data_IF_756643285514
#
_entry.id   IF_756643285514
#
_cell.length_a   1.000
_cell.length_b   1.000
_cell.length_c   1.000
_cell.angle_alpha   90.00
_cell.angle_beta   90.00
_cell.angle_gamma   90.00
#
_symmetry.space_group_name_H-M   'P 1'
#
loop_
_entity.id
_entity.type
_entity.pdbx_description
1 polymer ?
#
# COMPACT_ATOMS: atom_id res chain seq x y z
N UNK A 1 -23.21 48.95 -5.51
CA UNK A 1 -22.95 47.06 -5.22
C UNK A 1 -22.68 46.51 -6.12
N UNK A 2 -21.66 45.94 -5.55
CA UNK A 2 -20.63 45.19 -5.86
C UNK A 2 -20.79 43.67 -5.46
N UNK A 3 -21.06 42.75 -6.51
CA UNK A 3 -21.67 41.54 -6.22
C UNK A 3 -20.17 41.13 -6.31
N UNK A 4 -19.33 40.49 -5.16
CA UNK A 4 -18.59 39.62 -5.34
C UNK A 4 -18.76 37.83 -5.45
N UNK A 5 -18.63 37.66 -6.73
CA UNK A 5 -19.12 35.83 -7.08
C UNK A 5 -17.08 35.12 -6.05
N UNK A 6 -18.02 35.22 -4.89
CA UNK A 6 -16.67 33.91 -4.52
C UNK A 6 -17.27 32.36 -5.40
N UNK A 7 -15.90 32.17 -6.55
CA UNK A 7 -16.33 31.10 -7.14
C UNK A 7 -15.46 30.17 -5.89
N UNK A 8 -16.56 29.31 -5.44
CA UNK A 8 -15.92 28.05 -4.54
C UNK A 8 -15.39 26.92 -5.87
N UNK A 9 -13.78 26.74 -5.11
CA UNK A 9 -13.30 25.89 -5.76
C UNK A 9 -13.56 24.74 -5.53
N UNK A 10 -14.85 23.96 -6.90
CA UNK A 10 -15.05 22.50 -7.03
C UNK A 10 -13.85 22.16 -6.72
N UNK A 11 -13.16 21.27 -5.99
CA UNK A 11 -12.11 20.61 -5.96
C UNK A 11 -12.89 19.44 -6.56
N UNK A 12 -12.91 19.19 -7.87
CA UNK A 12 -13.00 18.25 -8.77
C UNK A 12 -12.23 16.90 -8.28
N UNK A 13 -12.58 15.85 -7.56
CA UNK A 13 -12.04 14.56 -7.44
C UNK A 13 -11.15 14.47 -8.74
N UNK A 14 -9.54 14.22 -8.33
CA UNK A 14 -9.05 13.82 -9.83
C UNK A 14 -9.18 12.55 -10.21
N UNK A 15 -10.05 12.67 -11.84
CA UNK A 15 -10.66 11.24 -12.72
C UNK A 15 -9.59 10.08 -12.12
N UNK A 16 -9.85 9.09 -12.48
CA UNK A 16 -9.19 8.04 -12.02
C UNK A 16 -7.76 8.03 -12.81
N UNK A 17 -6.63 7.61 -12.42
CA UNK A 17 -5.65 7.27 -13.20
C UNK A 17 -4.78 6.24 -13.16
N UNK A 18 -3.81 5.73 -14.01
CA UNK A 18 -3.33 4.40 -13.86
C UNK A 18 -1.88 4.27 -14.62
N UNK A 19 -1.04 3.70 -13.86
CA UNK A 19 0.41 3.52 -13.96
C UNK A 19 0.04 2.69 -14.90
N UNK A 20 -0.33 1.32 -15.16
CA UNK A 20 -0.82 0.32 -15.68
C UNK A 20 -1.87 0.38 -17.24
N UNK A 21 -1.08 0.55 -18.25
CA UNK A 21 -2.00 1.16 -19.59
C UNK A 21 -3.06 0.24 -20.11
N UNK A 22 -2.99 -1.20 -19.46
CA UNK A 22 -4.26 -2.05 -19.90
C UNK A 22 -5.62 -1.55 -18.71
N UNK A 23 -5.64 -0.81 -17.72
CA UNK A 23 -6.44 -0.54 -16.55
C UNK A 23 -6.65 1.03 -16.97
N UNK A 24 -8.12 1.33 -17.71
CA UNK A 24 -8.49 2.86 -17.49
C UNK A 24 -9.68 3.40 -16.74
N UNK A 25 -10.15 1.96 -15.95
CA UNK A 25 -11.24 3.03 -14.69
C UNK A 25 -10.90 1.45 -13.72
N UNK A 26 -11.97 1.64 -13.40
CA UNK A 26 -12.05 1.11 -11.76
C UNK A 26 -13.23 -0.70 -11.59
N UNK A 27 -13.79 -0.15 -12.81
CA UNK A 27 -14.53 -2.12 -13.52
C UNK A 27 -13.44 -2.81 -13.46
N UNK A 28 -12.02 -2.01 -14.45
CA UNK A 28 -11.42 -3.07 -14.96
C UNK A 28 -10.67 -3.66 -13.71
N UNK A 29 -10.73 -3.40 -12.75
CA UNK A 29 -9.47 -3.56 -11.12
C UNK A 29 -10.30 -4.69 -10.76
N UNK A 30 -12.16 -4.30 -10.86
CA UNK A 30 -12.79 -5.25 -9.99
C UNK A 30 -12.92 -6.35 -11.05
N UNK A 31 -12.75 -6.66 -12.48
CA UNK A 31 -12.86 -7.56 -12.91
C UNK A 31 -11.54 -8.60 -12.31
N UNK A 32 -10.04 -7.98 -12.02
CA UNK A 32 -9.06 -8.63 -12.11
C UNK A 32 -8.88 -9.45 -10.64
N UNK A 33 -9.40 -8.27 -9.50
CA UNK A 33 -9.61 -8.60 -8.42
C UNK A 33 -10.70 -8.74 -8.08
N UNK A 34 -11.69 -8.87 -7.99
CA UNK A 34 -12.98 -8.50 -6.94
C UNK A 34 -13.52 -9.50 -6.65
N UNK A 35 -12.58 -10.91 -6.78
CA UNK A 35 -12.77 -11.88 -5.83
C UNK A 35 -12.08 -11.42 -4.69
N UNK A 36 -10.52 -10.69 -4.58
CA UNK A 36 -10.17 -10.37 -3.50
C UNK A 36 -10.57 -9.49 -2.84
N UNK A 37 -11.60 -8.62 -3.24
CA UNK A 37 -11.90 -7.46 -2.55
C UNK A 37 -13.41 -8.08 -1.66
N UNK A 38 -13.90 -9.06 -2.14
CA UNK A 38 -15.22 -9.61 -1.44
C UNK A 38 -14.38 -10.02 -0.50
N UNK A 39 -13.69 -11.07 -0.22
CA UNK A 39 -12.82 -11.47 0.90
C UNK A 39 -12.42 -10.37 1.75
N UNK A 40 -11.77 -9.35 1.42
CA UNK A 40 -10.79 -8.51 2.43
C UNK A 40 -11.66 -8.66 3.93
N UNK A 41 -12.95 -8.84 4.65
CA UNK A 41 -13.29 -8.98 5.58
C UNK A 41 -12.15 -9.85 6.32
N UNK A 42 -11.79 -10.99 5.83
CA UNK A 42 -11.06 -12.01 6.48
C UNK A 42 -9.35 -11.54 6.40
N UNK A 43 -8.39 -10.71 5.81
CA UNK A 43 -7.36 -10.10 5.49
C UNK A 43 -7.36 -9.43 6.93
N UNK A 44 -5.72 -9.59 7.32
CA UNK A 44 -5.24 -8.88 7.98
C UNK A 44 -4.81 -7.54 7.69
N UNK A 45 -5.02 -6.56 8.86
CA UNK A 45 -5.12 -4.72 8.64
C UNK A 45 -3.54 -4.57 9.13
N UNK A 46 -2.68 -4.14 8.81
CA UNK A 46 -1.44 -3.24 8.90
C UNK A 46 -1.35 -2.06 8.95
N UNK A 47 -0.30 -1.17 9.53
CA UNK A 47 -0.38 -0.13 9.17
C UNK A 47 1.45 0.16 9.78
N UNK A 48 1.84 1.14 9.32
CA UNK A 48 2.92 1.22 9.68
C UNK A 48 3.03 1.94 11.24
N UNK A 49 3.81 1.36 11.85
CA UNK A 49 4.16 1.50 13.56
C UNK A 49 4.20 2.84 13.77
N UNK A 50 5.20 3.92 12.83
CA UNK A 50 5.24 4.89 13.21
C UNK A 50 3.60 5.96 13.40
N UNK A 51 2.57 5.09 12.51
CA UNK A 51 1.43 5.61 11.97
C UNK A 51 0.18 4.96 13.33
N UNK A 52 0.58 3.94 13.96
CA UNK A 52 0.18 3.38 14.64
C UNK A 52 -0.81 4.19 15.50
N UNK A 53 -0.17 5.31 16.45
CA UNK A 53 -1.06 5.94 16.98
C UNK A 53 -2.31 7.00 16.32
N UNK A 54 -1.64 7.51 15.49
CA UNK A 54 -2.33 7.99 14.29
C UNK A 54 -3.72 7.42 13.86
N UNK A 55 -3.86 5.94 13.99
CA UNK A 55 -5.49 5.18 13.71
C UNK A 55 -6.38 4.94 15.00
N UNK A 56 -7.43 5.27 15.19
CA UNK A 56 -8.44 4.19 15.82
C UNK A 56 -8.15 2.69 15.66
N UNK A 57 -8.24 1.80 16.66
CA UNK A 57 -7.86 0.65 16.23
C UNK A 57 -8.97 -0.09 15.99
N UNK A 58 -10.20 0.29 15.87
CA UNK A 58 -11.03 0.00 15.64
C UNK A 58 -11.58 0.14 14.04
N UNK A 59 -11.33 1.27 13.75
CA UNK A 59 -11.52 1.80 12.35
C UNK A 59 -10.45 1.03 11.75
N UNK A 60 -9.55 1.05 11.91
CA UNK A 60 -7.89 0.28 11.23
C UNK A 60 -8.77 -1.50 11.08
N UNK A 61 -9.07 -1.90 12.08
CA UNK A 61 -9.70 -3.18 11.94
C UNK A 61 -10.98 -2.96 10.83
N UNK A 62 -11.76 -2.04 10.86
CA UNK A 62 -12.91 -2.31 9.61
C UNK A 62 -12.55 -1.52 8.58
N UNK A 63 -11.14 -1.21 7.86
CA UNK A 63 -11.18 -0.92 7.24
C UNK A 63 -11.12 -1.41 5.68
N UNK A 64 -11.54 -0.83 4.58
CA UNK A 64 -11.74 -1.78 3.86
C UNK A 64 -11.37 -0.74 2.39
N UNK A 65 -10.77 -1.50 1.47
CA UNK A 65 -10.50 -1.22 -0.14
C UNK A 65 -12.08 -0.87 -0.54
N UNK A 66 -12.16 0.43 -0.87
CA UNK A 66 -13.47 0.89 -1.72
C UNK A 66 -13.23 0.92 -3.13
N UNK A 67 -13.51 0.53 -4.42
CA UNK A 67 -12.80 0.86 -5.82
C UNK A 67 -13.40 2.75 -6.11
N UNK A 68 -14.65 2.68 -5.76
CA UNK A 68 -15.18 4.06 -6.23
C UNK A 68 -14.34 5.12 -5.41
N UNK A 69 -13.40 4.69 -4.16
CA UNK A 69 -12.82 6.27 -3.81
C UNK A 69 -11.65 6.03 -4.21
N UNK A 70 -10.91 4.74 -5.43
CA UNK A 70 -10.08 4.51 -5.99
C UNK A 70 -9.02 6.08 -6.78
N UNK A 71 -8.41 6.69 -6.89
CA UNK A 71 -8.15 7.83 -7.64
C UNK A 71 -7.03 7.51 -8.60
N UNK A 72 -6.38 6.33 -8.03
CA UNK A 72 -4.77 6.35 -8.51
C UNK A 72 -4.36 4.47 -8.69
N UNK A 73 -4.37 3.95 -9.34
CA UNK A 73 -3.58 2.83 -9.53
C UNK A 73 -2.53 2.87 -9.76
N UNK A 74 -1.45 2.10 -9.50
CA UNK A 74 0.04 2.00 -9.17
C UNK A 74 0.42 0.52 -9.84
N UNK A 75 -0.18 -0.40 -9.53
CA UNK A 75 0.39 -1.92 -9.56
C UNK A 75 -0.59 -2.66 -9.61
N UNK A 76 -1.27 -3.54 -10.32
CA UNK A 76 -1.93 -5.19 -10.28
C UNK A 76 -1.26 -6.26 -10.75
N UNK A 77 -1.33 -7.11 -10.21
CA UNK A 77 -1.39 -8.48 -10.66
C UNK A 77 -2.10 -9.38 -9.86
N UNK A 78 -2.90 -10.12 -10.67
CA UNK A 78 -3.70 -11.67 -10.92
C UNK A 78 -3.05 -12.69 -11.49
N UNK A 79 -3.27 -13.77 -10.47
CA UNK A 79 -3.14 -15.09 -11.03
C UNK A 79 -4.31 -15.90 -10.91
N UNK A 80 -5.10 -16.55 -11.18
CA UNK A 80 -5.50 -17.97 -11.10
C UNK A 80 -5.66 -18.71 -12.15
N UNK A 81 -4.89 -20.34 -11.75
CA UNK A 81 -5.10 -21.59 -12.49
C UNK A 81 -6.43 -22.14 -12.66
N UNK A 82 -7.42 -21.51 -12.04
CA UNK A 82 -8.43 -22.34 -12.13
C UNK A 82 -8.50 -23.51 -11.00
N UNK A 83 -7.45 -24.02 -10.44
CA UNK A 83 -7.14 -25.92 -10.20
C UNK A 83 -6.21 -25.41 -8.75
N UNK A 84 -5.51 -24.77 -8.71
CA UNK A 84 -4.31 -24.78 -7.51
C UNK A 84 -3.84 -23.33 -6.82
N UNK A 85 -3.78 -22.79 -7.21
CA UNK A 85 -3.19 -21.37 -6.68
C UNK A 85 -3.83 -20.21 -7.50
N UNK A 86 -4.22 -19.38 -6.55
CA UNK A 86 -4.68 -17.59 -6.72
C UNK A 86 -3.83 -17.07 -6.03
N UNK A 87 -3.93 -15.68 -6.43
CA UNK A 87 -2.69 -14.49 -6.30
C UNK A 87 -3.44 -13.19 -6.89
N UNK A 88 -3.75 -12.27 -6.12
CA UNK A 88 -3.75 -10.95 -5.87
C UNK A 88 -3.48 -10.10 -5.39
N UNK A 89 -2.90 -9.21 -6.07
CA UNK A 89 -2.36 -7.91 -5.79
C UNK A 89 -2.03 -6.54 -6.68
N UNK A 90 -2.89 -5.55 -5.56
CA UNK A 90 -2.87 -4.38 -5.39
C UNK A 90 -2.51 -3.08 -5.15
N UNK A 91 -1.57 -2.19 -5.26
CA UNK A 91 -1.01 -0.83 -5.08
C UNK A 91 -1.69 0.04 -5.43
N UNK A 92 -2.67 0.58 -5.05
CA UNK A 92 -3.43 1.98 -5.20
C UNK A 92 -3.78 3.03 -4.14
N UNK A 93 -3.79 4.70 -4.48
CA UNK A 93 -3.99 5.62 -3.96
C UNK A 93 -6.08 5.45 -3.54
N UNK A 94 -6.38 6.08 -2.79
CA UNK A 94 -7.70 6.07 -2.34
C UNK A 94 -8.02 7.12 -1.56
N UNK A 95 -9.07 7.82 -1.53
CA UNK A 95 -9.80 8.70 -0.49
C UNK A 95 -10.10 8.05 0.69
N UNK A 96 -10.13 8.66 1.60
CA UNK A 96 -10.55 8.06 3.02
C UNK A 96 -10.69 9.12 4.09
N UNK A 97 -11.59 9.61 4.15
CA UNK A 97 -12.63 11.03 4.96
C UNK A 97 -11.77 11.93 4.16
N UNK A 98 -11.29 12.65 4.49
CA UNK A 98 -10.42 13.66 3.83
C UNK A 98 -9.06 13.93 3.51
N UNK A 99 -8.41 13.00 3.95
CA UNK A 99 -7.24 12.30 3.28
C UNK A 99 -7.05 11.63 2.21
N UNK A 100 -5.92 11.31 1.63
CA UNK A 100 -5.31 10.35 0.52
C UNK A 100 -4.73 9.09 0.96
N UNK A 101 -4.82 8.04 1.06
CA UNK A 101 -3.85 6.69 1.94
C UNK A 101 -3.74 6.03 0.79
N UNK A 102 -2.88 5.77 0.79
CA UNK A 102 -1.87 4.36 -0.14
C UNK A 102 -1.95 3.04 0.91
N UNK A 103 -2.52 1.83 -0.07
CA UNK A 103 -2.74 0.97 0.00
C UNK A 103 -2.36 -0.12 -0.81
N UNK A 104 -1.56 -0.95 -0.20
CA UNK A 104 -1.47 -2.62 -0.63
C UNK A 104 -2.05 -3.25 -0.02
N UNK A 105 -3.04 -4.25 -0.93
CA UNK A 105 -3.57 -5.62 -0.97
C UNK A 105 -3.33 -6.38 -1.41
N UNK A 106 -2.68 -7.29 -0.67
CA UNK A 106 -2.29 -8.99 -1.31
C UNK A 106 -2.90 -10.02 -0.81
N UNK A 107 -3.52 -10.86 -1.16
CA UNK A 107 -4.09 -12.56 -1.16
C UNK A 107 -3.73 -13.07 -1.73
N UNK A 108 -3.54 -14.66 -1.37
CA UNK A 108 -3.90 -15.79 -2.71
C UNK A 108 -4.35 -17.53 -1.08
N UNK A 109 -5.09 -18.31 -2.08
CA UNK A 109 -4.80 -19.06 -1.69
C UNK A 109 -4.46 -20.69 -2.66
N UNK A 110 -3.64 -21.27 -1.78
CA UNK A 110 -3.45 -22.71 -2.11
C UNK A 110 -3.96 -23.42 -1.46
N UNK A 111 -4.85 -24.32 -2.94
CA UNK A 111 -5.51 -25.76 -2.57
C UNK A 111 -4.59 -26.75 -2.97
N UNK A 112 -4.51 -27.88 -1.39
CA UNK A 112 -4.09 -29.11 -1.29
C UNK A 112 -4.84 -29.84 -1.25
N UNK A 113 -5.07 -30.70 -2.34
CA UNK A 113 -6.18 -31.83 -2.21
C UNK A 113 -7.73 -31.15 -1.25
N UNK A 114 -8.03 -31.59 -0.55
CA UNK A 114 -9.31 -31.12 0.18
C UNK A 114 -8.94 -29.57 1.32
N UNK A 115 -7.76 -29.40 1.59
CA UNK A 115 -7.71 -28.46 1.99
C UNK A 115 -7.20 -26.47 1.28
N UNK A 116 -7.80 -25.97 2.07
CA UNK A 116 -7.65 -24.60 1.26
C UNK A 116 -6.84 -23.93 2.07
N UNK A 117 -5.59 -23.27 2.12
CA UNK A 117 -4.09 -22.55 2.63
C UNK A 117 -4.41 -21.02 2.43
N UNK A 118 -5.65 -20.69 2.77
CA UNK A 118 -6.05 -18.93 2.05
C UNK A 118 -5.46 -17.53 3.18
N UNK A 119 -5.20 -16.56 2.82
CA UNK A 119 -5.08 -15.68 3.38
C UNK A 119 -4.93 -13.97 2.80
N UNK A 120 -5.07 -12.91 3.26
CA UNK A 120 -4.10 -11.73 2.81
C UNK A 120 -4.65 -11.07 4.10
N UNK A 121 -3.84 -9.96 3.31
CA UNK A 121 -3.09 -8.92 4.23
C UNK A 121 -3.53 -7.13 3.38
N UNK A 122 -3.85 -6.26 4.30
CA UNK A 122 -4.59 -4.74 3.60
C UNK A 122 -3.35 -3.64 4.26
N UNK A 123 -1.75 -3.50 3.63
CA UNK A 123 -1.27 -2.55 4.25
C UNK A 123 -1.86 -0.81 3.44
N UNK A 124 -1.70 -0.32 5.32
CA UNK A 124 -2.16 1.23 4.61
C UNK A 124 -1.16 1.78 5.74
N UNK A 125 -1.04 3.31 4.64
CA UNK A 125 0.09 4.38 5.54
C UNK A 125 -0.65 5.99 4.57
N UNK A 126 -0.62 6.99 5.49
CA UNK A 126 -0.81 8.06 5.14
C UNK A 126 0.39 8.56 4.15
N UNK A 127 1.37 8.16 4.73
CA UNK A 127 2.90 8.84 4.49
C UNK A 127 3.16 8.21 2.50
N UNK A 128 3.45 8.89 2.38
CA UNK A 128 3.73 8.65 0.51
C UNK A 128 5.07 7.60 0.67
N UNK A 129 6.43 8.23 1.35
CA UNK A 129 7.22 7.86 1.51
C UNK A 129 7.99 6.65 2.07
N UNK A 130 7.16 5.89 2.96
CA UNK A 130 6.39 4.79 4.10
C UNK A 130 5.98 3.80 2.79
N UNK A 131 5.07 4.35 1.69
CA UNK A 131 4.52 3.41 1.02
C UNK A 131 5.64 3.25 -0.42
N UNK A 132 6.35 4.15 -0.91
CA UNK A 132 7.27 3.75 -1.96
C UNK A 132 8.36 3.08 -1.42
N UNK A 133 9.23 3.39 -0.01
CA UNK A 133 10.32 2.51 0.90
C UNK A 133 10.01 1.36 1.51
N UNK A 134 8.70 0.97 1.93
CA UNK A 134 8.61 -0.22 2.72
C UNK A 134 7.47 -0.69 2.11
N UNK A 135 6.76 -0.63 1.45
CA UNK A 135 5.51 -1.25 0.44
C UNK A 135 5.57 -1.85 -0.79
N UNK A 136 5.87 -0.85 -1.64
CA UNK A 136 6.81 -1.17 -2.59
C UNK A 136 7.92 -1.98 -3.04
N UNK A 137 8.01 -3.35 -3.61
CA UNK A 137 8.91 -4.18 -3.58
C UNK A 137 9.57 -4.21 -5.13
N UNK A 138 10.44 -4.62 -5.00
CA UNK A 138 11.46 -5.06 -6.57
C UNK A 138 9.93 -5.29 -7.77
N UNK A 139 9.29 -6.05 -7.22
CA UNK A 139 8.51 -6.92 -8.61
C UNK A 139 7.50 -5.42 -9.30
N UNK A 140 7.32 -4.26 -8.21
CA UNK A 140 5.72 -3.09 -8.43
C UNK A 140 6.45 -2.16 -9.54
N UNK A 141 8.24 -2.39 -10.06
CA UNK A 141 8.49 -0.96 -11.12
C UNK A 141 8.89 0.15 -10.25
N UNK A 142 9.68 0.27 -8.74
CA UNK A 142 9.71 1.10 -7.90
C UNK A 142 9.91 2.60 -8.42
N UNK A 143 10.58 2.50 -10.06
CA UNK A 143 10.92 4.01 -10.24
C UNK A 143 9.82 4.74 -11.06
N UNK A 144 8.77 3.64 -11.85
CA UNK A 144 7.42 3.87 -12.16
C UNK A 144 6.42 5.02 -10.94
N UNK A 145 6.52 3.81 -10.08
CA UNK A 145 5.48 4.54 -8.95
C UNK A 145 6.26 5.63 -8.55
N UNK A 146 7.84 6.11 -8.13
CA UNK A 146 8.25 7.50 -7.79
C UNK A 146 7.96 8.69 -8.59
N UNK A 147 7.81 8.43 -10.08
CA UNK A 147 7.57 9.00 -10.88
C UNK A 147 5.97 9.41 -10.78
N UNK A 148 4.98 8.42 -10.92
CA UNK A 148 3.98 8.82 -10.76
C UNK A 148 3.20 9.53 -9.26
N UNK A 149 4.19 9.42 -8.44
CA UNK A 149 3.81 10.12 -6.77
C UNK A 149 4.07 11.57 -7.35
N UNK A 150 5.43 11.61 -8.34
CA UNK A 150 6.13 13.07 -8.28
C UNK A 150 4.97 14.11 -9.01
N UNK A 151 4.18 13.23 -10.03
CA UNK A 151 3.36 13.85 -10.96
C UNK A 151 2.01 14.24 -10.16
N UNK A 152 1.42 13.27 -9.14
CA UNK A 152 0.81 13.72 -8.11
C UNK A 152 1.05 14.44 -7.26
N UNK A 153 2.04 15.05 -7.36
CA UNK A 153 2.14 16.22 -6.64
C UNK A 153 2.84 16.00 -4.82
N UNK A 154 3.34 14.86 -4.63
CA UNK A 154 3.77 14.07 -3.40
C UNK A 154 5.43 14.83 -3.57
N UNK A 155 5.83 14.99 -2.31
CA UNK A 155 7.47 15.34 -2.09
C UNK A 155 8.02 14.05 -1.48
N UNK A 156 8.30 12.84 -1.99
CA UNK A 156 9.03 11.75 -2.30
C UNK A 156 10.19 11.84 -1.98
N UNK A 157 10.83 11.08 -1.23
CA UNK A 157 12.63 10.86 -1.87
C UNK A 157 13.05 9.81 -2.86
N UNK A 158 13.39 9.78 -3.80
CA UNK A 158 14.19 9.00 -4.69
C UNK A 158 14.54 7.38 -3.78
N UNK A 159 14.15 6.10 -3.99
CA UNK A 159 14.41 5.02 -3.62
C UNK A 159 15.80 4.49 -3.86
N UNK A 160 16.61 4.41 -2.38
CA UNK A 160 18.08 4.04 -2.52
C UNK A 160 18.36 2.37 -2.94
N UNK A 161 19.39 2.26 -3.15
CA UNK A 161 19.87 0.85 -3.12
C UNK A 161 19.24 -0.06 -2.53
N UNK A 162 19.29 0.37 -1.22
CA UNK A 162 18.81 -0.17 0.44
C UNK A 162 17.03 -0.59 -0.11
N UNK A 163 16.49 0.44 -0.32
CA UNK A 163 14.86 0.38 -0.35
C UNK A 163 14.92 -0.18 -1.62
N UNK A 164 15.83 -0.55 -2.90
CA UNK A 164 15.02 -1.45 -4.03
C UNK A 164 15.74 -3.15 -3.66
N UNK A 165 16.74 -2.92 -2.73
CA UNK A 165 17.16 -4.37 -2.71
C UNK A 165 17.90 -4.94 -1.19
N UNK A 166 16.89 -5.19 -0.16
CA UNK A 166 17.04 -5.29 1.11
C UNK A 166 18.31 -6.31 1.28
N UNK A 167 17.81 -7.33 1.30
CA UNK A 167 18.24 -8.74 1.10
C UNK A 167 19.39 -8.54 0.88
N UNK A 168 20.38 -8.02 -0.38
CA UNK A 168 21.96 -8.08 -1.15
C UNK A 168 22.22 -7.02 0.24
N UNK A 169 21.99 -6.18 0.53
CA UNK A 169 22.59 -5.07 1.60
C UNK A 169 22.67 -5.49 2.78
N UNK A 170 21.81 -6.26 3.12
CA UNK A 170 21.43 -6.49 4.65
C UNK A 170 23.02 -6.84 5.38
N UNK A 171 23.75 -7.86 4.45
CA UNK A 171 25.25 -8.35 5.19
C UNK A 171 26.42 -6.57 4.99
N UNK A 172 25.92 -5.66 4.55
CA UNK A 172 26.77 -4.85 4.16
C UNK A 172 26.67 -3.46 4.85
N UNK A 173 25.34 -3.29 5.44
CA UNK A 173 25.21 -1.83 5.95
C UNK A 173 25.38 -1.85 7.47
N UNK A 174 25.42 -0.99 8.40
CA UNK A 174 25.29 -1.05 9.49
C UNK A 174 23.69 -1.24 10.00
N UNK A 175 23.67 -2.34 10.33
CA UNK A 175 21.89 -3.22 10.78
C UNK A 175 20.71 -2.16 11.62
N UNK A 176 21.44 -1.39 12.22
CA UNK A 176 20.31 -0.64 13.20
C UNK A 176 19.52 0.49 12.71
N UNK A 177 19.98 1.14 11.92
CA UNK A 177 19.71 2.46 11.16
C UNK A 177 18.38 2.01 9.51
N UNK A 178 18.40 0.44 9.80
CA UNK A 178 17.78 -0.41 8.64
C UNK A 178 16.86 -1.39 8.66
N UNK A 179 16.90 -1.55 9.99
CA UNK A 179 15.60 -2.74 10.54
C UNK A 179 14.24 -2.51 9.60
N UNK A 180 13.84 -3.35 9.51
CA UNK A 180 12.50 -3.17 8.45
C UNK A 180 11.58 -3.30 9.70
N UNK A 181 10.37 -2.45 9.47
CA UNK A 181 9.33 -2.14 10.73
C UNK A 181 9.30 -3.52 11.70
N UNK A 182 9.04 -4.71 10.53
CA UNK A 182 8.75 -5.77 10.87
C UNK A 182 9.63 -6.21 11.70
N UNK A 183 11.10 -6.33 11.69
CA UNK A 183 12.28 -6.46 12.55
C UNK A 183 12.28 -6.07 13.45
N UNK A 184 12.12 -4.75 14.06
CA UNK A 184 12.05 -3.59 14.42
C UNK A 184 11.54 -4.38 15.83
N UNK A 185 9.37 -4.69 15.41
CA UNK A 185 8.94 -5.13 16.45
C UNK A 185 8.67 -6.64 16.79
N UNK A 186 8.87 -7.69 16.10
CA UNK A 186 9.60 -8.91 16.49
C UNK A 186 10.85 -8.94 17.68
N UNK A 187 11.56 -7.54 17.60
CA UNK A 187 12.99 -7.73 18.63
C UNK A 187 12.81 -6.67 19.47
N UNK A 188 12.41 -6.27 19.86
CA UNK A 188 12.69 -4.88 20.41
C UNK A 188 13.35 -5.36 22.07
N UNK A 189 13.03 -6.25 22.39
CA UNK A 189 13.88 -6.83 23.82
C UNK A 189 15.19 -6.46 23.74
N UNK A 190 15.84 -6.64 22.33
CA UNK A 190 17.04 -6.69 21.59
C UNK A 190 17.74 -5.13 21.09
N UNK A 191 16.75 -4.41 20.97
CA UNK A 191 16.83 -2.92 20.85
C UNK A 191 17.12 -1.82 21.95
N UNK A 192 16.99 -2.69 23.35
CA UNK A 192 16.51 -1.60 24.35
C UNK A 192 17.90 -0.51 24.51
N UNK A 193 19.09 -1.18 23.39
CA UNK A 193 20.65 -0.60 24.14
C UNK A 193 20.88 0.42 23.29
N UNK A 194 19.84 1.05 22.11
CA UNK A 194 19.91 2.19 21.07
C UNK A 194 19.39 3.03 21.11
N UNK A 195 19.72 4.16 22.21
CA UNK A 195 19.21 5.51 22.61
C UNK A 195 18.30 6.34 21.41
N UNK A 196 18.77 5.20 19.81
CA UNK A 196 18.29 6.43 18.78
C UNK A 196 17.16 5.78 18.38
N UNK A 197 16.65 4.36 18.74
CA UNK A 197 15.53 3.40 18.42
C UNK A 197 14.24 3.26 19.57
N UNK A 198 13.97 4.08 20.25
CA UNK A 198 13.21 4.04 21.26
C UNK A 198 12.79 5.23 21.91
N UNK A 199 11.52 5.43 21.92
CA UNK A 199 10.86 6.64 22.70
C UNK A 199 11.15 6.55 23.95
#
# INVERSE_FOLDING_TARGET
VILLLMTDSVATHPAFRSAVSTINNTEDIDDLVGSALVYQHMFDRRTSPWEMQNWDYDELQKFKVKLNRVDRLYYIYHYDDEISSRSYEILVRMDYKEEKLFVHLAAGCDFTGFDCQGGGEIYITRNPNIFLKSVVGQNHNPSLIYNCLLEDGYRVEEPTQFDLSPRKMWNSVPALRFLTHQAIHKHQEHLNHYPEVLP
#
